data_IF_047456235432
#
_entry.id   IF_047456235432
#
_cell.length_a   1.000
_cell.length_b   1.000
_cell.length_c   1.000
_cell.angle_alpha   90.00
_cell.angle_beta   90.00
_cell.angle_gamma   90.00
#
_symmetry.space_group_name_H-M   'P 1'
#
loop_
_entity.id
_entity.type
_entity.pdbx_description
1 polymer ?
#
# COMPACT_ATOMS: atom_id res chain seq x y z
N UNK A 1 -0.54 0.76 12.42
CA UNK A 1 -1.11 1.32 11.80
C UNK A 1 -2.25 1.38 11.44
N UNK A 2 -3.39 1.96 10.53
CA UNK A 2 -4.77 1.06 10.47
C UNK A 2 -4.34 1.12 8.67
N UNK A 3 -4.90 0.26 7.78
CA UNK A 3 -5.28 0.30 6.56
C UNK A 3 -4.97 1.21 5.55
N UNK A 4 -6.54 2.42 6.43
CA UNK A 4 -6.97 3.22 5.88
C UNK A 4 -5.65 4.54 5.88
N UNK A 5 -4.81 4.57 6.98
CA UNK A 5 -3.69 5.44 7.03
C UNK A 5 -2.82 5.18 6.19
N UNK A 6 -2.47 3.64 5.57
CA UNK A 6 -1.22 3.55 4.84
C UNK A 6 -1.67 4.01 3.49
N UNK A 7 -3.18 4.01 3.59
CA UNK A 7 -3.09 4.20 1.77
C UNK A 7 -3.51 5.70 1.75
N UNK A 8 -3.62 6.49 2.36
CA UNK A 8 -3.15 7.96 2.81
C UNK A 8 -1.79 7.88 2.39
N UNK A 9 -1.01 7.67 3.17
CA UNK A 9 0.53 7.80 3.06
C UNK A 9 0.81 7.69 1.42
N UNK A 10 -0.02 6.25 0.95
CA UNK A 10 0.31 6.17 -0.86
C UNK A 10 0.17 6.83 -1.60
N UNK A 11 -1.13 7.17 -1.31
CA UNK A 11 -1.57 8.64 -2.01
C UNK A 11 -0.93 9.77 -2.26
N UNK A 12 -0.06 9.66 -1.17
CA UNK A 12 0.49 11.79 -0.80
C UNK A 12 1.62 11.06 -1.58
N UNK A 13 2.17 10.09 -1.56
CA UNK A 13 3.36 9.88 -2.33
C UNK A 13 3.12 9.09 -3.63
N UNK A 14 2.03 9.90 -4.26
CA UNK A 14 1.13 9.46 -6.08
C UNK A 14 1.62 8.17 -6.66
N UNK A 15 0.91 7.11 -5.17
CA UNK A 15 1.08 5.91 -5.51
C UNK A 15 -0.73 5.60 -5.77
N UNK A 16 -1.05 4.75 -6.51
CA UNK A 16 -1.98 4.60 -6.84
C UNK A 16 -2.88 2.73 -7.28
N UNK A 17 -3.91 2.64 -6.60
CA UNK A 17 -5.10 2.08 -6.94
C UNK A 17 -5.00 1.47 -8.46
N UNK A 18 -4.45 0.17 -8.68
CA UNK A 18 -3.77 -0.01 -10.70
C UNK A 18 -5.12 -1.06 -10.41
N UNK A 19 -5.37 -2.03 -9.91
CA UNK A 19 -6.38 -3.70 -10.18
C UNK A 19 -6.82 -3.69 -8.47
N UNK A 20 -7.92 -4.31 -8.41
CA UNK A 20 -8.19 -5.39 -7.51
C UNK A 20 -8.05 -6.69 -7.78
N UNK A 21 -7.47 -7.40 -6.71
CA UNK A 21 -6.95 -8.73 -6.80
C UNK A 21 -8.33 -9.55 -6.06
N UNK A 22 -8.01 -10.63 -5.59
CA UNK A 22 -9.50 -11.48 -5.22
C UNK A 22 -9.38 -11.09 -3.28
N UNK A 23 -7.99 -11.34 -3.24
CA UNK A 23 -7.76 -10.68 -1.52
C UNK A 23 -6.75 -9.11 -1.41
N UNK A 24 -6.50 -9.19 -2.12
CA UNK A 24 -6.03 -7.82 -1.65
C UNK A 24 -5.94 -6.70 -2.80
N UNK A 25 -5.85 -5.41 -3.35
CA UNK A 25 -5.67 -4.24 -4.09
C UNK A 25 -4.52 -4.36 -4.53
N UNK A 26 -4.07 -4.28 -5.32
CA UNK A 26 -2.74 -4.04 -6.29
C UNK A 26 -2.85 -2.44 -6.50
N UNK A 27 -1.20 -1.73 -5.96
CA UNK A 27 -1.41 -0.65 -5.97
C UNK A 27 0.22 -0.71 -6.90
N UNK A 28 0.72 0.54 -7.58
CA UNK A 28 1.38 0.79 -8.24
C UNK A 28 2.19 2.33 -7.75
N UNK A 29 3.37 1.92 -7.70
CA UNK A 29 4.32 3.35 -7.40
C UNK A 29 4.92 3.43 -8.49
N UNK A 30 4.73 4.93 -9.01
CA UNK A 30 5.88 5.45 -10.39
C UNK A 30 6.97 6.16 -9.40
N UNK A 31 7.45 5.73 -7.92
CA UNK A 31 8.60 6.11 -7.42
C UNK A 31 9.29 5.48 -7.88
N UNK A 32 9.05 3.70 -7.12
CA UNK A 32 9.44 2.67 -7.59
C UNK A 32 9.72 1.36 -8.68
N UNK A 33 8.22 2.42 -9.37
CA UNK A 33 7.92 1.58 -10.82
C UNK A 33 7.09 0.38 -10.63
N UNK A 34 7.00 -0.27 -9.05
CA UNK A 34 6.93 -1.69 -8.61
C UNK A 34 5.19 -1.49 -8.35
N UNK A 35 4.44 -3.06 -8.72
CA UNK A 35 3.22 -3.33 -8.07
C UNK A 35 3.52 -3.68 -7.06
N UNK A 36 2.56 -3.60 -5.51
CA UNK A 36 2.88 -3.78 -4.53
C UNK A 36 1.41 -4.15 -4.08
N UNK A 37 0.81 -5.44 -3.52
CA UNK A 37 -0.41 -5.33 -2.65
C UNK A 37 -0.98 -4.96 -1.30
N UNK A 38 -2.15 -4.29 -1.33
CA UNK A 38 -2.01 -3.87 -0.11
C UNK A 38 -3.51 -4.48 0.39
N UNK A 39 -3.84 -4.82 1.58
CA UNK A 39 -5.16 -4.71 2.06
C UNK A 39 -6.27 -4.32 1.80
N UNK A 40 -7.63 -4.54 1.59
CA UNK A 40 -8.49 -4.14 1.34
C UNK A 40 -9.47 -3.38 2.69
N UNK A 41 -9.04 -4.13 3.63
CA UNK A 41 -10.17 -4.26 4.51
C UNK A 41 -8.91 -3.04 5.61
N UNK A 42 -10.32 -2.09 5.20
CA UNK A 42 -9.92 -0.60 5.47
C UNK A 42 -9.60 -0.21 7.52
N UNK A 43 -10.80 -0.71 7.77
CA UNK A 43 -10.36 -1.25 9.43
C UNK A 43 -9.26 -1.72 10.21
N UNK A 44 -8.87 -2.40 9.33
CA UNK A 44 -7.54 -3.65 10.17
C UNK A 44 -6.02 -3.13 10.43
N UNK A 45 -5.60 -3.29 11.59
CA UNK A 45 -4.52 -2.61 11.94
C UNK A 45 -3.10 -3.50 10.99
N UNK A 46 -2.37 -2.63 10.03
CA UNK A 46 -1.30 -3.06 9.70
C UNK A 46 -0.19 -3.72 10.92
N UNK A 47 0.18 -5.02 10.65
CA UNK A 47 1.53 -5.34 11.94
C UNK A 47 2.17 -4.23 11.26
N UNK A 48 3.35 -3.76 11.77
CA UNK A 48 4.80 -3.16 11.83
C UNK A 48 5.54 -3.86 10.57
N UNK A 49 5.91 -4.88 10.11
CA UNK A 49 6.62 -5.48 9.36
C UNK A 49 5.65 -5.54 8.35
N UNK A 50 4.51 -5.53 8.16
CA UNK A 50 3.72 -5.52 6.79
C UNK A 50 3.65 -3.98 6.43
N UNK A 51 3.63 -3.18 7.26
CA UNK A 51 3.31 -1.94 7.07
C UNK A 51 4.89 -1.11 6.30
N UNK A 52 6.05 -1.30 6.87
CA UNK A 52 7.08 -1.25 6.52
C UNK A 52 7.81 -1.97 5.12
N UNK A 53 7.27 -3.36 4.96
CA UNK A 53 7.46 -3.83 3.39
C UNK A 53 6.43 -3.15 2.86
N UNK A 54 5.30 -2.55 2.84
CA UNK A 54 4.55 -1.63 1.78
C UNK A 54 5.39 -0.32 1.80
N UNK A 55 5.91 0.31 2.33
CA UNK A 55 6.57 1.57 2.06
C UNK A 55 8.14 1.10 1.33
N UNK A 56 8.26 0.18 1.88
CA UNK A 56 9.71 -0.06 1.22
C UNK A 56 9.43 -0.30 -0.52
N UNK A 57 8.37 -1.33 -0.34
CA UNK A 57 7.95 -1.29 -1.93
C UNK A 57 7.38 -0.09 -3.07
N UNK A 58 6.80 0.80 -2.33
CA UNK A 58 6.03 2.36 -2.58
C UNK A 58 7.57 2.49 -2.81
N UNK A 59 8.65 2.46 -2.41
CA UNK A 59 9.67 3.38 -2.45
C UNK A 59 9.97 4.82 -1.57
N UNK A 60 8.94 4.65 -0.75
CA UNK A 60 8.43 5.74 0.43
C UNK A 60 9.79 5.67 1.36
N UNK A 61 10.36 4.83 1.67
CA UNK A 61 11.10 4.28 2.91
C UNK A 61 12.64 3.60 1.91
#
# INVERSE_FOLDING_TARGET
>A
MKVSEMKRILRDGKCYKDWEGANHEMWYSPVSKQHFPVPRHNAQELKKGTAERILKEAGLK
#
